data_IF_509915598413
#
_entry.id   IF_509915598413
#
_cell.length_a   1.000
_cell.length_b   1.000
_cell.length_c   1.000
_cell.angle_alpha   90.00
_cell.angle_beta   90.00
_cell.angle_gamma   90.00
#
_symmetry.space_group_name_H-M   'P 1'
#
loop_
_entity.id
_entity.type
_entity.pdbx_description
1 polymer ?
#
# COMPACT_ATOMS: atom_id res chain seq x y z
N UNK A 1 -34.35 -24.40 -1.60
CA UNK A 1 -33.66 -23.35 -1.85
C UNK A 1 -32.47 -23.84 -0.69
N UNK A 2 -31.20 -24.11 -2.08
CA UNK A 2 -29.98 -24.62 -1.02
C UNK A 2 -29.01 -23.77 0.16
N UNK A 3 -29.17 -24.16 0.95
CA UNK A 3 -28.27 -23.68 2.36
C UNK A 3 -26.99 -22.84 2.01
N UNK A 4 -27.66 -21.57 1.88
CA UNK A 4 -26.19 -20.27 1.36
C UNK A 4 -24.99 -21.04 3.07
N UNK A 5 -24.45 -21.72 3.02
CA UNK A 5 -23.19 -21.96 4.05
C UNK A 5 -22.35 -20.77 3.90
N UNK A 6 -22.82 -19.78 5.02
CA UNK A 6 -21.71 -18.29 5.01
C UNK A 6 -20.37 -18.68 4.95
N UNK A 7 -19.94 -18.97 4.23
CA UNK A 7 -18.58 -19.06 4.13
C UNK A 7 -17.34 -17.64 4.40
N UNK A 8 -17.28 -18.06 5.60
CA UNK A 8 -16.50 -16.54 5.89
C UNK A 8 -15.24 -15.86 5.17
N UNK A 9 -14.63 -16.65 4.14
CA UNK A 9 -13.58 -16.63 2.72
C UNK A 9 -14.61 -16.57 1.84
N UNK A 10 -14.36 -15.28 1.01
CA UNK A 10 -14.65 -14.48 -0.45
C UNK A 10 -14.18 -15.48 -1.04
N UNK A 11 -13.44 -16.45 -1.67
CA UNK A 11 -12.92 -17.35 -2.40
C UNK A 11 -12.15 -18.92 -1.82
N UNK A 12 -12.65 -20.34 -2.45
CA UNK A 12 -11.92 -21.18 -1.57
C UNK A 12 -10.45 -21.59 -1.45
N UNK A 13 -9.77 -20.33 -2.71
CA UNK A 13 -8.51 -20.01 -2.49
C UNK A 13 -8.03 -19.05 -2.03
N UNK A 14 -8.30 -18.22 -0.75
CA UNK A 14 -8.33 -17.26 0.32
C UNK A 14 -7.87 -17.34 1.28
N UNK A 15 -7.63 -19.00 1.88
CA UNK A 15 -6.86 -19.88 2.52
C UNK A 15 -5.19 -19.29 2.84
N UNK A 16 -5.20 -19.01 1.17
CA UNK A 16 -3.46 -19.07 1.16
C UNK A 16 -2.94 -17.37 1.66
N UNK A 17 -4.08 -16.79 1.20
CA UNK A 17 -3.67 -15.12 2.21
C UNK A 17 -3.67 -14.88 3.57
N UNK A 18 -4.71 -16.27 3.87
CA UNK A 18 -4.52 -16.14 5.46
C UNK A 18 -3.29 -16.86 6.30
N UNK A 19 -2.78 -17.79 5.50
CA UNK A 19 -1.04 -18.15 5.58
C UNK A 19 0.03 -16.75 5.49
N UNK A 20 0.07 -15.96 4.69
CA UNK A 20 0.77 -15.50 4.12
C UNK A 20 0.97 -14.15 5.13
N UNK A 21 -0.69 -13.89 5.71
CA UNK A 21 -0.82 -12.86 6.83
C UNK A 21 -0.44 -13.48 7.89
N UNK A 22 -0.50 -14.39 8.40
CA UNK A 22 0.06 -14.89 9.84
C UNK A 22 1.27 -15.16 9.94
N UNK A 23 2.43 -15.48 8.50
CA UNK A 23 3.76 -15.71 8.11
C UNK A 23 3.97 -14.25 8.08
N UNK A 24 3.68 -13.30 7.28
CA UNK A 24 4.27 -11.62 7.76
C UNK A 24 3.84 -11.27 8.84
N UNK A 25 2.79 -11.21 9.72
CA UNK A 25 2.87 -10.55 11.18
C UNK A 25 4.09 -11.53 11.70
N UNK A 26 3.49 -12.73 12.05
CA UNK A 26 4.41 -13.50 13.27
C UNK A 26 5.73 -13.54 12.57
N UNK A 27 6.03 -13.17 11.43
CA UNK A 27 7.65 -13.31 10.80
C UNK A 27 8.31 -11.47 11.11
N UNK A 28 7.33 -10.42 11.19
CA UNK A 28 7.79 -9.04 11.32
C UNK A 28 8.01 -9.28 13.07
N UNK A 29 6.84 -9.41 13.08
CA UNK A 29 7.06 -9.14 15.24
C UNK A 29 7.65 -10.44 15.98
N UNK A 30 8.43 -11.73 15.15
CA UNK A 30 9.80 -12.44 15.71
C UNK A 30 10.92 -11.77 15.50
N UNK A 31 11.31 -11.35 14.50
CA UNK A 31 12.23 -10.01 14.08
C UNK A 31 12.63 -9.41 15.06
N UNK A 32 11.60 -8.39 15.07
CA UNK A 32 11.66 -7.48 16.35
C UNK A 32 11.97 -7.87 17.85
N UNK A 33 11.20 -8.58 18.25
CA UNK A 33 11.60 -9.55 19.65
C UNK A 33 12.82 -10.17 19.70
N UNK A 34 13.26 -10.52 18.74
CA UNK A 34 14.79 -11.01 18.51
C UNK A 34 16.27 -10.38 18.02
N UNK A 35 15.49 -9.31 17.77
CA UNK A 35 16.15 -8.50 17.01
C UNK A 35 17.78 -8.25 17.83
N UNK A 36 17.72 -8.23 19.11
CA UNK A 36 19.42 -8.03 19.60
C UNK A 36 20.23 -9.58 19.61
N UNK A 37 19.56 -10.65 19.29
CA UNK A 37 19.82 -11.97 19.50
C UNK A 37 20.61 -11.85 17.61
N UNK A 38 20.59 -11.27 16.74
CA UNK A 38 20.62 -10.75 15.12
C UNK A 38 21.71 -9.52 15.59
N UNK A 39 22.73 -9.48 14.19
CA UNK A 39 23.26 -8.52 13.41
C UNK A 39 22.43 -7.91 13.32
N UNK A 40 22.54 -6.19 13.03
CA UNK A 40 21.88 -5.71 12.82
C UNK A 40 21.43 -5.12 10.90
N UNK A 41 22.05 -6.06 10.03
CA UNK A 41 22.05 -6.60 8.81
C UNK A 41 20.57 -7.24 8.75
N UNK A 42 20.86 -8.41 9.62
CA UNK A 42 19.94 -9.47 9.25
C UNK A 42 18.68 -8.82 10.08
N UNK A 43 18.45 -8.34 11.12
CA UNK A 43 17.60 -7.50 11.42
C UNK A 43 16.47 -6.64 10.00
N UNK A 44 17.41 -5.97 9.79
CA UNK A 44 17.29 -4.91 8.47
C UNK A 44 16.65 -5.71 7.11
N UNK A 45 17.05 -6.80 6.97
CA UNK A 45 16.66 -7.53 5.74
C UNK A 45 15.68 -8.26 6.01
N UNK A 46 15.36 -8.72 7.19
CA UNK A 46 14.11 -9.41 7.43
C UNK A 46 12.80 -8.81 8.23
N UNK A 47 13.22 -7.60 8.71
CA UNK A 47 12.18 -6.14 8.72
C UNK A 47 11.78 -5.69 6.63
N UNK A 48 13.02 -6.19 6.29
CA UNK A 48 12.21 -4.93 4.76
C UNK A 48 11.41 -6.83 3.98
N UNK A 49 12.29 -7.64 4.54
CA UNK A 49 11.38 -8.91 3.93
C UNK A 49 10.12 -8.79 3.68
N UNK A 50 9.45 -9.08 5.25
CA UNK A 50 8.29 -9.22 6.07
C UNK A 50 8.00 -7.74 5.54
N UNK A 51 8.18 -6.28 5.53
CA UNK A 51 7.43 -5.36 4.86
C UNK A 51 6.85 -5.13 3.83
N UNK A 52 7.91 -6.20 2.49
CA UNK A 52 7.70 -5.94 1.18
C UNK A 52 6.61 -6.80 0.74
N UNK A 53 6.07 -7.83 1.52
CA UNK A 53 5.37 -8.94 1.78
C UNK A 53 4.14 -8.91 2.52
N UNK A 54 4.41 -7.80 3.44
CA UNK A 54 3.10 -6.76 3.84
C UNK A 54 2.43 -6.30 2.60
N UNK A 55 3.32 -5.01 2.20
CA UNK A 55 2.69 -4.46 1.26
C UNK A 55 2.03 -4.99 0.06
N UNK A 56 2.54 -6.33 -0.08
CA UNK A 56 1.65 -7.21 -1.17
C UNK A 56 0.28 -7.60 -0.79
N UNK A 57 0.58 -8.02 0.74
CA UNK A 57 -0.46 -8.46 1.05
C UNK A 57 -1.59 -7.66 1.20
N UNK A 58 -1.42 -6.37 1.54
CA UNK A 58 -2.33 -4.88 1.64
C UNK A 58 -3.32 -4.77 0.48
N UNK A 59 -1.87 -4.85 -0.39
CA UNK A 59 -2.65 -5.15 -2.53
C UNK A 59 -4.10 -5.81 -2.03
N UNK A 60 -3.57 -7.33 -1.98
CA UNK A 60 -4.98 -8.36 -1.70
C UNK A 60 -5.81 -7.96 -1.10
N UNK A 61 -5.62 -7.42 0.09
CA UNK A 61 -6.68 -6.97 1.26
C UNK A 61 -7.57 -5.62 0.47
N UNK A 62 -6.75 -4.99 -0.19
CA UNK A 62 -7.46 -3.62 -0.84
C UNK A 62 -8.63 -4.82 -2.01
N UNK A 63 -8.43 -5.23 -2.21
CA UNK A 63 -9.33 -5.99 -3.65
C UNK A 63 -10.11 -6.68 -2.92
N UNK A 64 -10.54 -6.45 -1.29
CA UNK A 64 -11.43 -7.48 -0.61
C UNK A 64 -11.11 -8.51 -0.15
N UNK A 65 -9.94 -9.44 -0.70
CA UNK A 65 -9.82 -10.61 0.28
C UNK A 65 -8.92 -10.73 1.47
N UNK A 66 -9.08 -11.68 2.47
CA UNK A 66 -9.28 -12.93 2.49
C UNK A 66 -10.83 -12.89 2.50
N UNK A 67 -11.43 -12.05 3.13
CA UNK A 67 -12.96 -12.12 3.89
C UNK A 67 -14.17 -11.74 3.31
N UNK A 68 -15.14 -12.34 2.89
CA UNK A 68 -16.12 -11.78 2.33
C UNK A 68 -16.73 -10.52 3.52
N UNK A 69 -16.41 -10.02 4.45
CA UNK A 69 -16.38 -9.34 5.51
C UNK A 69 -15.37 -7.74 5.32
N UNK A 70 -15.93 -6.74 4.47
CA UNK A 70 -14.82 -5.84 4.36
C UNK A 70 -14.07 -4.84 5.13
N UNK A 71 -14.74 -5.01 6.11
CA UNK A 71 -14.76 -4.78 7.98
C UNK A 71 -12.65 -5.40 8.17
N UNK A 72 -13.25 -6.99 8.01
CA UNK A 72 -12.20 -7.61 8.52
C UNK A 72 -11.17 -7.31 7.68
N UNK A 73 -11.00 -6.99 6.53
CA UNK A 73 -10.04 -6.63 5.38
C UNK A 73 -9.48 -5.29 5.41
N UNK A 74 -10.05 -4.52 6.45
CA UNK A 74 -9.78 -3.54 6.59
C UNK A 74 -9.02 -3.00 8.13
N UNK A 75 -9.24 -3.97 8.89
CA UNK A 75 -8.93 -4.36 9.97
C UNK A 75 -7.35 -4.75 10.12
N UNK A 76 -7.72 -5.96 9.49
CA UNK A 76 -6.47 -6.91 9.23
C UNK A 76 -5.04 -5.53 8.06
N UNK A 77 -5.83 -4.84 6.90
CA UNK A 77 -5.12 -3.72 6.01
C UNK A 77 -4.11 -2.67 6.68
N UNK A 78 -4.99 -2.31 8.25
CA UNK A 78 -5.10 -1.26 9.19
C UNK A 78 -3.86 -1.48 9.65
N UNK A 79 -3.32 -2.47 10.68
CA UNK A 79 -2.28 -3.13 11.16
C UNK A 79 -1.24 -3.30 10.61
N UNK A 80 -0.91 -1.85 10.08
CA UNK A 80 0.18 -1.44 9.39
C UNK A 80 1.38 -1.77 10.12
N UNK A 81 2.39 -3.28 9.44
CA UNK A 81 3.90 -3.14 10.08
C UNK A 81 4.78 -2.21 9.52
N UNK A 82 4.64 -1.66 7.72
CA UNK A 82 5.19 -0.71 7.73
C UNK A 82 5.50 1.01 7.79
N UNK A 83 3.77 1.59 8.52
CA UNK A 83 3.82 2.44 8.68
C UNK A 83 3.67 3.75 7.56
N UNK A 84 3.77 3.59 6.73
CA UNK A 84 3.75 4.31 5.01
C UNK A 84 2.61 5.45 4.94
N UNK A 85 1.29 4.55 4.70
CA UNK A 85 0.69 4.83 4.13
C UNK A 85 -0.89 4.54 4.91
N UNK A 86 -1.59 4.88 5.50
CA UNK A 86 -3.31 4.72 6.06
C UNK A 86 -3.58 3.66 4.73
N UNK A 87 -4.25 2.55 5.37
CA UNK A 87 -4.61 1.53 4.46
C UNK A 87 -6.07 1.87 4.08
N UNK A 88 -6.61 2.57 4.19
CA UNK A 88 -7.94 3.09 3.87
C UNK A 88 -7.72 4.00 3.19
N UNK A 89 -6.96 5.05 3.23
CA UNK A 89 -6.88 6.12 2.16
C UNK A 89 -6.24 5.52 1.07
N UNK A 90 -5.63 4.69 1.03
CA UNK A 90 -4.61 3.80 -0.38
C UNK A 90 -5.92 2.96 -0.96
N UNK A 91 -6.72 2.51 0.09
CA UNK A 91 -7.99 1.53 -0.86
C UNK A 91 -8.57 2.61 -1.66
N UNK A 92 -9.20 3.67 -1.10
CA UNK A 92 -10.23 4.44 -1.91
C UNK A 92 -9.60 5.09 -3.06
N UNK A 93 -7.82 5.19 -3.48
CA UNK A 93 -7.44 6.08 -4.46
C UNK A 93 -7.45 4.49 -5.09
N UNK A 94 -7.20 3.23 -4.78
CA UNK A 94 -6.79 2.20 -5.49
C UNK A 94 -8.14 1.66 -5.92
N UNK A 95 -9.13 1.88 -5.39
CA UNK A 95 -10.40 1.56 -5.98
C UNK A 95 -10.94 2.91 -7.15
N UNK A 96 -10.45 4.00 -6.86
CA UNK A 96 -10.46 5.03 -8.13
C UNK A 96 -9.85 4.56 -9.17
N UNK A 97 -8.15 4.16 -9.76
CA UNK A 97 -7.42 3.49 -10.23
C UNK A 97 -8.29 2.71 -10.82
N UNK A 98 -9.08 1.72 -10.44
CA UNK A 98 -9.66 0.57 -10.97
C UNK A 98 -11.09 1.19 -11.67
N UNK A 99 -11.52 2.21 -11.42
CA UNK A 99 -12.78 2.60 -12.13
C UNK A 99 -12.42 3.94 -12.90
N UNK A 100 -11.12 4.34 -13.55
CA UNK A 100 -10.70 5.06 -13.81
C UNK A 100 -10.06 4.81 -15.47
N UNK A 101 -10.04 5.74 -16.01
CA UNK A 101 -9.05 5.55 -17.61
C UNK A 101 -7.83 5.21 -17.11
N UNK A 102 -7.25 4.04 -17.43
CA UNK A 102 -5.76 3.51 -16.51
C UNK A 102 -4.96 4.23 -17.54
N UNK A 103 -4.05 4.55 -16.94
CA UNK A 103 -2.56 5.38 -17.10
C UNK A 103 -3.08 6.56 -17.51
N UNK A 104 -4.31 7.27 -17.95
CA UNK A 104 -4.48 8.39 -17.87
C UNK A 104 -4.10 9.96 -17.13
N UNK A 105 -3.10 10.64 -17.29
CA UNK A 105 -2.21 11.52 -16.50
C UNK A 105 -3.05 12.25 -15.25
N UNK A 106 -4.24 12.53 -15.27
CA UNK A 106 -5.17 13.33 -14.64
C UNK A 106 -6.64 13.27 -14.32
N UNK A 107 -6.55 11.80 -14.94
CA UNK A 107 -8.00 10.80 -13.95
C UNK A 107 -7.46 9.74 -13.12
N UNK A 108 -5.98 8.94 -13.98
CA UNK A 108 -5.93 7.79 -12.88
C UNK A 108 -4.52 8.47 -11.67
N UNK A 109 -5.00 8.29 -10.55
CA UNK A 109 -4.24 8.13 -9.58
C UNK A 109 -3.21 7.61 -9.33
N UNK A 110 -2.62 6.66 -10.05
CA UNK A 110 -1.34 5.71 -9.77
C UNK A 110 -0.95 5.96 -11.17
N UNK A 111 -1.21 7.25 -12.02
CA UNK A 111 -0.95 7.26 -13.42
C UNK A 111 0.86 7.86 -13.12
N UNK A 112 2.05 7.10 -13.72
CA UNK A 112 3.16 7.69 -14.06
C UNK A 112 3.14 8.39 -15.18
N UNK A 113 2.63 8.65 -15.80
CA UNK A 113 2.17 9.45 -17.01
C UNK A 113 1.79 11.25 -16.76
N UNK A 114 2.62 11.75 -17.47
CA UNK A 114 2.63 13.07 -18.08
C UNK A 114 1.80 14.05 -19.26
N UNK A 115 0.75 14.84 -19.03
CA UNK A 115 0.59 15.73 -20.05
C UNK A 115 1.45 16.35 -20.70
N UNK A 116 0.94 16.40 -22.27
CA UNK A 116 2.28 16.88 -22.81
C UNK A 116 2.59 18.34 -22.78
N UNK A 117 1.30 19.16 -22.12
CA UNK A 117 1.28 20.37 -21.68
C UNK A 117 2.66 20.53 -20.25
N UNK A 118 2.64 19.75 -19.65
CA UNK A 118 3.10 19.41 -18.26
C UNK A 118 4.80 19.02 -18.38
N UNK A 119 4.77 18.55 -19.42
CA UNK A 119 5.91 17.69 -20.14
C UNK A 119 6.74 18.84 -21.19
N UNK A 120 6.14 19.89 -22.08
CA UNK A 120 6.84 21.22 -22.72
C UNK A 120 7.53 21.62 -21.57
N UNK A 121 6.56 21.82 -20.83
CA UNK A 121 6.93 23.40 -19.67
C UNK A 121 7.80 23.02 -18.74
N UNK A 122 8.50 21.51 -18.62
CA UNK A 122 9.34 20.73 -17.73
C UNK A 122 10.43 21.46 -17.94
N UNK A 123 11.50 22.18 -16.77
CA UNK A 123 12.75 22.28 -17.20
C UNK A 123 13.20 20.79 -17.70
N UNK A 124 14.73 20.65 -17.73
CA UNK A 124 15.71 19.65 -18.49
C UNK A 124 15.83 18.97 -17.37
N UNK A 125 16.20 18.87 -16.27
CA UNK A 125 16.32 18.37 -14.97
C UNK A 125 14.85 17.45 -14.24
N UNK A 126 14.23 18.07 -14.57
CA UNK A 126 12.73 17.12 -14.45
C UNK A 126 12.27 16.68 -15.61
N UNK A 127 12.84 16.84 -17.10
CA UNK A 127 12.91 15.83 -18.06
C UNK A 127 13.63 14.50 -17.51
N UNK A 128 14.97 14.49 -17.27
CA UNK A 128 15.51 13.85 -16.96
C UNK A 128 15.29 12.77 -15.72
N UNK A 129 14.54 13.27 -14.83
CA UNK A 129 13.80 12.60 -13.64
C UNK A 129 12.80 11.82 -14.33
N UNK A 130 12.13 11.99 -15.23
CA UNK A 130 10.88 11.33 -15.75
C UNK A 130 10.97 10.46 -17.06
N UNK A 131 12.50 10.49 -17.73
CA UNK A 131 13.38 9.16 -18.07
C UNK A 131 13.58 8.32 -17.50
N UNK A 132 14.33 8.85 -16.21
CA UNK A 132 14.74 7.99 -15.37
C UNK A 132 13.69 7.21 -14.39
N UNK A 133 12.55 7.84 -14.31
CA UNK A 133 11.64 6.44 -13.92
C UNK A 133 10.82 5.78 -14.76
N UNK A 134 11.56 5.70 -15.80
CA UNK A 134 10.56 5.19 -16.73
C UNK A 134 11.92 3.71 -16.79
N UNK A 135 12.89 3.35 -15.88
CA UNK A 135 14.12 2.30 -15.97
C UNK A 135 13.62 2.10 -14.25
N UNK A 136 13.17 0.45 -14.32
CA UNK A 136 13.18 -0.51 -13.21
C UNK A 136 13.91 -0.12 -11.74
N UNK A 137 15.47 0.16 -12.20
CA UNK A 137 16.02 0.61 -11.32
C UNK A 137 15.46 1.97 -10.45
N UNK A 138 15.79 2.88 -11.05
CA UNK A 138 15.28 3.89 -10.75
C UNK A 138 13.77 4.17 -10.00
N UNK A 139 13.07 3.22 -10.73
CA UNK A 139 11.38 3.51 -9.90
C UNK A 139 11.75 2.27 -8.93
N UNK A 140 12.12 1.63 -9.13
CA UNK A 140 12.07 0.65 -7.48
C UNK A 140 12.93 1.12 -5.99
N UNK A 141 14.12 2.06 -6.79
CA UNK A 141 14.78 2.31 -5.40
C UNK A 141 14.47 3.88 -5.08
N UNK A 142 14.84 4.85 -5.97
CA UNK A 142 14.85 6.27 -5.82
C UNK A 142 13.08 6.82 -5.83
N UNK A 143 12.49 6.36 -6.42
CA UNK A 143 11.07 6.91 -7.34
C UNK A 143 10.05 6.41 -6.03
N UNK A 144 10.35 5.05 -5.44
CA UNK A 144 9.28 4.34 -4.79
C UNK A 144 9.61 5.19 -3.48
N UNK A 145 10.69 5.94 -2.84
CA UNK A 145 10.86 6.38 -1.93
C UNK A 145 10.48 7.56 -2.32
N UNK A 146 10.56 8.37 -3.28
CA UNK A 146 10.20 9.83 -3.19
C UNK A 146 8.36 9.39 -3.27
N UNK A 147 7.87 9.07 -4.02
CA UNK A 147 6.34 8.95 -4.17
C UNK A 147 5.52 8.32 -3.07
N UNK A 148 6.14 7.70 -2.31
CA UNK A 148 6.29 7.25 -0.56
C UNK A 148 5.81 8.14 0.08
N UNK A 149 6.78 9.29 0.18
CA UNK A 149 7.14 10.45 1.28
C UNK A 149 6.33 11.36 0.50
N UNK A 150 6.04 11.75 -0.99
CA UNK A 150 4.62 12.49 -1.23
C UNK A 150 3.63 12.26 -1.53
N UNK A 151 3.02 10.85 -1.48
CA UNK A 151 2.00 10.68 -0.81
C UNK A 151 1.15 10.40 1.00
N UNK A 152 2.46 10.32 1.29
CA UNK A 152 2.12 10.26 3.00
C UNK A 152 2.18 11.53 3.11
N UNK A 153 2.82 12.66 2.68
CA UNK A 153 2.34 13.98 3.07
C UNK A 153 1.19 14.73 2.76
N UNK A 154 0.98 14.13 1.19
CA UNK A 154 -0.51 14.89 0.68
C UNK A 154 -1.93 14.07 1.48
N UNK A 155 -1.78 12.52 1.90
CA UNK A 155 -2.54 12.22 2.86
C UNK A 155 -2.78 12.88 4.18
N UNK A 156 -1.68 12.83 4.91
CA UNK A 156 -1.64 13.74 6.00
C UNK A 156 -2.12 14.85 5.69
N UNK A 157 -2.24 16.12 5.08
CA UNK A 157 -2.45 17.35 4.63
C UNK A 157 -3.89 17.07 4.22
N UNK A 158 -4.76 16.05 3.81
CA UNK A 158 -6.28 15.62 3.83
C UNK A 158 -6.63 15.25 4.88
N UNK A 159 -5.75 14.64 5.72
CA UNK A 159 -7.01 14.08 6.54
C UNK A 159 -6.74 15.41 8.06
N UNK A 160 -5.67 16.22 8.01
CA UNK A 160 -5.85 17.75 8.76
C UNK A 160 -7.04 18.46 8.25
N UNK A 161 -7.42 18.25 6.99
CA UNK A 161 -8.37 19.47 6.43
C UNK A 161 -9.88 17.84 6.48
N UNK A 162 -9.81 16.86 7.12
CA UNK A 162 -10.71 15.58 6.66
C UNK A 162 -11.61 15.54 5.59
N UNK A 163 -10.78 16.00 4.42
CA UNK A 163 -11.20 15.49 2.78
C UNK A 163 -11.14 13.48 2.79
N UNK A 164 -12.32 13.37 2.15
CA UNK A 164 -12.90 12.42 1.66
C UNK A 164 -12.25 11.11 2.86
N UNK A 165 -12.97 11.70 4.22
CA UNK A 165 -12.42 11.03 5.14
C UNK A 165 -11.28 10.64 5.71
N UNK A 166 -10.41 11.54 5.22
CA UNK A 166 -8.85 10.84 5.91
C UNK A 166 -8.78 10.87 6.82
N UNK A 167 -8.94 11.56 8.11
CA UNK A 167 -9.04 11.76 9.16
C UNK A 167 -9.27 10.43 10.10
N UNK A 168 -10.51 9.62 9.44
CA UNK A 168 -10.46 7.99 10.27
C UNK A 168 -9.70 7.39 9.44
N UNK A 169 -9.17 7.25 8.27
CA UNK A 169 -8.25 5.96 7.98
C UNK A 169 -6.71 6.15 8.62
N UNK A 170 -6.45 7.39 8.89
CA UNK A 170 -5.33 8.00 10.26
C UNK A 170 -5.73 7.10 11.46
N UNK A 171 -6.96 7.50 12.06
CA UNK A 171 -7.04 7.32 13.42
C UNK A 171 -6.75 5.60 13.29
N UNK A 172 -7.21 5.40 12.56
CA UNK A 172 -6.82 3.57 12.63
C UNK A 172 -5.39 3.04 12.17
N UNK A 173 -5.18 3.61 11.75
CA UNK A 173 -3.29 3.68 11.08
C UNK A 173 -2.32 4.28 12.26
N UNK A 174 -2.21 4.86 12.99
CA UNK A 174 -1.63 5.51 14.05
C UNK A 174 -2.27 4.09 15.29
N UNK A 175 -1.67 3.67 15.94
CA UNK A 175 -0.89 2.46 16.48
C UNK A 175 -1.24 3.82 18.16
N UNK A 176 -2.51 3.23 18.12
CA UNK A 176 -3.41 4.05 19.70
C UNK A 176 -2.13 3.80 20.82
#
# INVERSE_FOLDING_TARGET
MPNSSKTFLKSPGDWRTLIVAVVVYCGWFATIFTHKQLPWWATFALLTWFGAWHLSLQHELVHGHPFRNPRLNAALGSLSVTIWVPFLSFKRDHISHHNTTLTHPQLDTESYYSMPEKWQSSNWFLKLIYWANLTLAFRLTVWSVFSAVQYFVADAWRAVRNISNARSAWMLHTPG
#
